data_IF_562086878773
#
_entry.id   IF_562086878773
#
_cell.length_a   1.000
_cell.length_b   1.000
_cell.length_c   1.000
_cell.angle_alpha   90.00
_cell.angle_beta   90.00
_cell.angle_gamma   90.00
#
_symmetry.space_group_name_H-M   'P 1'
#
loop_
_entity.id
_entity.type
_entity.pdbx_description
1 polymer ?
#
# COMPACT_ATOMS: atom_id res chain seq x y z
N UNK A 1 -22.61 67.21 -72.44
CA UNK A 1 -23.38 66.76 -71.09
C UNK A 1 -22.49 65.50 -71.39
N UNK A 2 -21.66 65.31 -70.07
CA UNK A 2 -21.49 63.66 -69.11
C UNK A 2 -21.31 63.72 -68.01
N UNK A 3 -22.62 63.34 -67.12
CA UNK A 3 -22.26 63.31 -65.41
C UNK A 3 -21.50 62.18 -64.91
N UNK A 4 -20.46 62.07 -64.15
CA UNK A 4 -20.38 60.69 -63.56
C UNK A 4 -20.29 61.10 -61.76
N UNK A 5 -20.83 60.74 -61.35
CA UNK A 5 -21.08 60.52 -59.77
C UNK A 5 -20.00 59.77 -59.09
N UNK A 6 -19.50 60.13 -57.87
CA UNK A 6 -19.18 59.20 -56.63
C UNK A 6 -19.23 57.56 -56.50
N UNK A 7 -18.30 56.57 -56.65
CA UNK A 7 -18.27 55.52 -56.48
C UNK A 7 -18.27 55.43 -54.62
N UNK A 8 -19.29 55.01 -54.13
CA UNK A 8 -19.18 54.26 -52.70
C UNK A 8 -18.19 53.22 -52.68
N UNK A 9 -17.60 52.90 -51.46
CA UNK A 9 -16.38 51.82 -51.61
C UNK A 9 -17.04 50.58 -50.97
N UNK A 10 -17.09 49.58 -51.65
CA UNK A 10 -17.55 48.33 -51.32
C UNK A 10 -16.87 47.70 -50.53
N UNK A 11 -17.80 47.56 -49.34
CA UNK A 11 -17.65 46.40 -48.37
C UNK A 11 -16.96 45.31 -48.65
N UNK A 12 -15.89 44.25 -48.51
CA UNK A 12 -15.21 43.21 -48.96
C UNK A 12 -15.83 42.24 -47.88
N UNK A 13 -17.09 40.88 -48.62
CA UNK A 13 -16.99 40.25 -47.88
C UNK A 13 -15.75 39.26 -47.53
N UNK A 14 -15.53 39.36 -46.38
CA UNK A 14 -14.47 37.80 -46.71
C UNK A 14 -15.13 36.42 -46.30
N UNK A 15 -14.87 35.71 -47.10
CA UNK A 15 -15.65 34.41 -46.98
C UNK A 15 -15.03 33.76 -45.88
N UNK A 16 -16.55 32.99 -45.28
CA UNK A 16 -16.09 32.57 -43.66
C UNK A 16 -15.86 30.60 -45.03
N UNK A 17 -14.62 30.19 -44.90
CA UNK A 17 -13.92 29.11 -45.36
C UNK A 17 -14.31 28.03 -43.77
N UNK A 18 -15.60 27.12 -43.97
CA UNK A 18 -16.08 26.16 -43.15
C UNK A 18 -15.23 25.61 -44.00
N UNK A 19 -13.96 24.67 -44.12
CA UNK A 19 -13.33 23.75 -43.98
C UNK A 19 -13.68 22.45 -43.50
N UNK A 20 -14.81 21.66 -44.38
CA UNK A 20 -15.00 20.21 -44.07
C UNK A 20 -13.78 19.27 -43.94
N UNK A 21 -13.31 18.57 -42.76
CA UNK A 21 -12.36 17.47 -43.25
C UNK A 21 -12.41 16.67 -43.90
N UNK A 22 -11.23 16.56 -44.71
CA UNK A 22 -10.97 16.00 -46.29
C UNK A 22 -11.18 14.43 -45.46
N UNK A 23 -12.56 13.70 -46.19
CA UNK A 23 -12.06 12.24 -46.05
C UNK A 23 -11.11 11.39 -45.61
N UNK A 24 -10.06 12.26 -46.18
CA UNK A 24 -8.44 11.47 -46.26
C UNK A 24 -8.27 11.39 -44.32
N UNK A 25 -8.82 12.62 -44.13
CA UNK A 25 -7.60 12.80 -42.96
C UNK A 25 -8.84 12.57 -41.92
N UNK A 26 -10.30 12.02 -41.91
CA UNK A 26 -11.30 11.16 -41.63
C UNK A 26 -10.90 10.07 -40.90
N UNK A 27 -10.75 9.54 -42.25
CA UNK A 27 -10.32 7.95 -42.24
C UNK A 27 -9.15 8.19 -41.74
N UNK A 28 -7.90 8.60 -41.41
CA UNK A 28 -7.27 8.58 -40.32
C UNK A 28 -6.88 8.75 -39.06
N UNK A 29 -8.10 9.77 -38.90
CA UNK A 29 -7.88 9.63 -37.24
C UNK A 29 -8.78 8.45 -36.66
N UNK A 30 -9.80 7.97 -37.26
CA UNK A 30 -10.51 6.67 -36.74
C UNK A 30 -9.79 5.77 -37.08
N UNK A 31 -8.83 5.75 -37.75
CA UNK A 31 -7.64 4.22 -37.31
C UNK A 31 -7.19 4.53 -36.71
N UNK A 32 -6.42 5.92 -36.69
CA UNK A 32 -5.67 6.11 -35.18
C UNK A 32 -6.81 5.88 -33.57
N UNK A 33 -7.65 6.46 -33.96
CA UNK A 33 -8.64 5.81 -32.47
C UNK A 33 -8.82 4.88 -32.25
N UNK A 34 -9.13 3.72 -33.75
CA UNK A 34 -8.82 2.29 -33.56
C UNK A 34 -7.93 1.65 -32.84
N UNK A 35 -6.68 1.82 -32.97
CA UNK A 35 -5.25 1.87 -32.61
C UNK A 35 -5.19 2.31 -31.47
N UNK A 36 -5.35 3.21 -30.78
CA UNK A 36 -5.54 3.99 -29.40
C UNK A 36 -6.42 2.76 -28.50
N UNK A 37 -7.05 2.52 -28.92
CA UNK A 37 -8.98 1.31 -28.61
C UNK A 37 -8.27 0.18 -28.09
N UNK A 38 -7.82 -0.34 -29.22
CA UNK A 38 -6.85 -1.79 -29.45
C UNK A 38 -5.94 -1.30 -28.43
N UNK A 39 -4.84 -0.61 -28.09
CA UNK A 39 -3.49 -0.42 -27.28
C UNK A 39 -4.52 -0.75 -25.40
N UNK A 40 -5.26 0.31 -25.99
CA UNK A 40 -6.22 0.70 -24.35
C UNK A 40 -6.61 -0.79 -23.92
N UNK A 41 -7.44 -1.36 -24.81
CA UNK A 41 -8.02 -2.85 -24.64
C UNK A 41 -6.90 -4.07 -24.33
N UNK A 42 -5.73 -4.24 -24.65
CA UNK A 42 -4.61 -5.04 -24.64
C UNK A 42 -4.17 -4.72 -22.99
N UNK A 43 -3.84 -3.28 -23.32
CA UNK A 43 -3.03 -2.65 -21.62
C UNK A 43 -4.08 -3.74 -20.58
N UNK A 44 -5.46 -3.37 -21.08
CA UNK A 44 -6.43 -3.22 -19.58
C UNK A 44 -6.66 -5.43 -19.63
N UNK A 45 -6.53 -5.81 -20.54
CA UNK A 45 -6.37 -7.18 -20.77
C UNK A 45 -5.25 -8.43 -20.28
N UNK A 46 -4.44 -7.61 -20.98
CA UNK A 46 -2.94 -8.51 -21.37
C UNK A 46 -2.09 -8.32 -19.92
N UNK A 47 -2.12 -7.17 -19.28
CA UNK A 47 -1.13 -6.91 -18.58
C UNK A 47 -2.06 -7.01 -16.80
N UNK A 48 -1.24 -8.03 -16.48
CA UNK A 48 -2.08 -8.28 -15.38
C UNK A 48 -2.30 -7.26 -13.89
N UNK A 49 -1.42 -6.59 -13.96
CA UNK A 49 -1.12 -5.48 -12.98
C UNK A 49 -2.80 -4.56 -13.37
N UNK A 50 -2.90 -4.06 -14.60
CA UNK A 50 -4.08 -3.32 -14.65
C UNK A 50 -5.47 -4.17 -14.50
N UNK A 51 -5.21 -5.13 -14.50
CA UNK A 51 -6.60 -6.20 -14.16
C UNK A 51 -6.75 -6.14 -12.63
N UNK A 52 -5.28 -6.71 -12.05
CA UNK A 52 -5.17 -6.33 -10.64
C UNK A 52 -5.75 -4.74 -10.12
N UNK A 53 -5.46 -4.14 -10.09
CA UNK A 53 -5.98 -2.55 -9.99
C UNK A 53 -7.64 -2.20 -10.43
N UNK A 54 -8.10 -2.67 -10.99
CA UNK A 54 -9.48 -2.31 -11.50
C UNK A 54 -10.13 -3.73 -10.84
N UNK A 55 -10.13 -4.98 -10.79
CA UNK A 55 -10.72 -6.16 -10.04
C UNK A 55 -10.77 -5.97 -8.69
N UNK A 56 -9.69 -5.93 -8.44
CA UNK A 56 -9.59 -6.18 -6.92
C UNK A 56 -8.91 -5.29 -6.07
N UNK A 57 -8.06 -4.13 -6.34
CA UNK A 57 -8.01 -2.82 -5.69
C UNK A 57 -9.01 -2.07 -5.64
N UNK A 58 -10.12 -1.77 -6.78
CA UNK A 58 -11.03 -0.83 -6.78
C UNK A 58 -12.56 -1.42 -6.53
N UNK A 59 -12.47 -3.04 -7.71
CA UNK A 59 -14.09 -3.01 -7.99
C UNK A 59 -14.04 -3.65 -6.04
N UNK A 60 -13.25 -4.64 -5.95
CA UNK A 60 -13.19 -5.39 -4.51
C UNK A 60 -13.08 -4.78 -3.06
N UNK A 61 -12.02 -3.76 -3.14
CA UNK A 61 -12.53 -2.59 -2.24
C UNK A 61 -13.41 -2.02 -2.31
N UNK A 62 -14.31 -1.58 -3.17
CA UNK A 62 -15.45 -1.14 -3.10
C UNK A 62 -16.65 -1.73 -2.66
N UNK A 63 -16.48 -2.82 -3.20
CA UNK A 63 -17.75 -3.88 -2.25
C UNK A 63 -17.55 -4.23 -1.15
N UNK A 64 -16.31 -4.24 -0.53
CA UNK A 64 -16.39 -4.46 0.79
C UNK A 64 -16.89 -3.35 1.70
N UNK A 65 -15.87 -2.01 1.17
CA UNK A 65 -16.63 -0.76 2.12
C UNK A 65 -18.42 -0.44 1.92
N UNK A 66 -19.02 -1.10 0.55
CA UNK A 66 -20.42 -1.14 0.90
C UNK A 66 -20.91 -2.02 1.89
N UNK A 67 -20.45 -3.41 2.15
CA UNK A 67 -20.43 -4.41 2.79
C UNK A 67 -20.35 -4.26 4.33
N UNK A 68 -19.55 -3.50 4.77
CA UNK A 68 -19.41 -2.78 5.67
C UNK A 68 -19.27 -1.42 5.94
N UNK A 69 -20.32 -0.81 5.98
CA UNK A 69 -20.36 0.73 6.04
C UNK A 69 -19.26 1.01 7.08
N UNK A 70 -19.78 0.97 8.36
CA UNK A 70 -19.46 0.85 9.92
C UNK A 70 -18.28 0.39 10.42
N UNK A 71 -17.46 -0.15 9.68
CA UNK A 71 -16.28 -0.99 9.98
C UNK A 71 -15.37 -0.58 10.63
N UNK A 72 -14.54 -0.25 11.74
CA UNK A 72 -13.84 0.45 12.35
C UNK A 72 -12.09 0.29 11.93
N UNK A 73 -11.13 1.08 12.35
CA UNK A 73 -9.88 0.92 11.31
C UNK A 73 -9.76 0.07 11.83
N UNK A 74 -9.28 -0.64 13.03
CA UNK A 74 -8.77 -2.12 13.79
C UNK A 74 -9.51 -3.06 12.47
N UNK A 75 -10.86 -3.27 12.90
CA UNK A 75 -11.42 -4.80 12.07
C UNK A 75 -11.20 -4.32 10.17
N UNK A 76 -10.71 -3.42 9.52
CA UNK A 76 -10.72 -2.87 8.06
C UNK A 76 -9.25 -3.09 8.42
N UNK A 77 -8.54 -3.33 9.49
CA UNK A 77 -6.70 -3.87 9.03
C UNK A 77 -6.80 -5.56 9.11
N UNK A 78 -7.31 -5.58 10.26
CA UNK A 78 -7.36 -7.24 10.03
C UNK A 78 -8.07 -8.13 9.12
N UNK A 79 -9.36 -7.45 8.49
CA UNK A 79 -9.81 -8.14 7.33
C UNK A 79 -8.48 -7.99 6.00
N UNK A 80 -7.63 -6.94 6.11
CA UNK A 80 -6.62 -6.47 4.86
C UNK A 80 -5.38 -7.73 5.49
N UNK A 81 -5.09 -7.84 6.60
CA UNK A 81 -3.47 -8.47 6.62
C UNK A 81 -3.71 -9.41 7.28
N UNK A 82 -4.64 -9.48 8.38
CA UNK A 82 -4.88 -11.12 8.72
C UNK A 82 -3.85 -11.30 9.97
N UNK A 83 -3.64 -12.12 10.64
CA UNK A 83 -3.17 -12.93 11.48
C UNK A 83 -1.52 -12.07 11.52
N UNK A 84 -1.06 -11.08 10.90
CA UNK A 84 0.19 -10.26 10.72
C UNK A 84 -0.69 -9.00 11.42
N UNK A 85 -1.41 -8.73 11.44
CA UNK A 85 -1.75 -7.15 12.25
C UNK A 85 -2.27 -7.79 13.59
N UNK A 86 -3.03 -8.89 13.71
CA UNK A 86 -3.33 -9.40 15.22
C UNK A 86 -2.29 -9.17 16.02
N UNK A 87 -1.30 -10.13 15.56
CA UNK A 87 -0.06 -9.82 16.12
C UNK A 87 0.88 -8.66 16.67
N UNK A 88 0.71 -8.02 15.38
CA UNK A 88 1.53 -6.56 16.04
C UNK A 88 0.48 -5.51 16.78
N UNK A 89 -0.66 -5.58 16.69
CA UNK A 89 -1.59 -5.11 17.55
C UNK A 89 -1.26 -5.52 18.62
N UNK A 90 -1.52 -6.67 18.96
CA UNK A 90 -0.89 -7.37 20.20
C UNK A 90 -0.03 -6.96 21.18
N UNK A 91 1.13 -6.79 19.95
CA UNK A 91 2.48 -6.58 20.45
C UNK A 91 1.95 -4.68 21.02
N UNK A 92 1.68 -3.89 20.33
CA UNK A 92 0.89 -2.66 20.28
C UNK A 92 0.15 -2.33 21.79
N UNK A 93 -0.50 -3.31 22.20
CA UNK A 93 -1.85 -3.28 23.43
C UNK A 93 -0.81 -3.75 24.35
N UNK A 94 0.06 -5.04 24.69
CA UNK A 94 0.79 -5.47 25.83
C UNK A 94 2.22 -4.52 25.97
N UNK A 95 2.19 -3.58 25.38
CA UNK A 95 3.16 -2.96 25.75
C UNK A 95 3.44 -1.51 25.97
N UNK A 96 4.21 -0.65 26.49
CA UNK A 96 4.06 1.22 26.68
C UNK A 96 4.63 1.36 25.35
N UNK A 97 4.38 3.01 25.00
CA UNK A 97 4.89 3.79 24.01
C UNK A 97 6.21 3.84 23.66
N UNK A 98 6.76 4.08 24.95
CA UNK A 98 8.28 4.22 24.84
C UNK A 98 8.75 2.87 24.90
N UNK A 99 8.63 1.94 24.73
CA UNK A 99 8.96 0.44 24.82
C UNK A 99 9.99 0.27 23.55
N UNK A 100 11.01 -0.43 24.00
CA UNK A 100 11.81 -0.81 22.82
C UNK A 100 12.00 -2.44 23.21
N UNK A 101 11.63 -2.94 21.98
CA UNK A 101 11.39 -4.16 21.89
C UNK A 101 12.72 -4.91 21.19
N UNK A 102 13.11 -6.07 21.27
CA UNK A 102 14.13 -7.14 20.54
C UNK A 102 13.19 -7.68 19.87
N UNK A 103 12.74 -7.15 18.31
CA UNK A 103 12.31 -7.61 17.57
C UNK A 103 13.04 -9.02 17.20
N UNK A 104 11.70 -10.15 16.46
CA UNK A 104 12.02 -11.32 15.79
C UNK A 104 13.17 -11.48 14.39
N UNK A 105 14.29 -12.13 14.16
CA UNK A 105 14.72 -11.74 12.87
C UNK A 105 14.06 -12.32 11.97
N UNK A 106 14.46 -12.62 10.61
CA UNK A 106 13.40 -13.20 9.49
C UNK A 106 13.35 -14.43 9.64
N UNK A 107 14.31 -15.36 10.19
CA UNK A 107 14.21 -16.86 9.86
C UNK A 107 13.45 -17.30 11.11
N UNK A 108 12.95 -16.76 12.41
CA UNK A 108 12.17 -16.78 13.16
C UNK A 108 10.50 -16.86 12.59
N UNK A 109 10.79 -15.65 11.26
CA UNK A 109 8.98 -16.06 11.00
C UNK A 109 9.15 -17.02 9.94
N UNK A 110 10.24 -17.38 9.48
CA UNK A 110 9.97 -17.94 7.89
C UNK A 110 10.09 -19.38 8.89
N UNK A 111 9.98 -20.46 10.29
CA UNK A 111 9.66 -21.57 10.47
C UNK A 111 8.73 -22.40 9.87
N UNK A 112 8.84 -23.39 9.37
CA UNK A 112 8.04 -24.51 9.06
C UNK A 112 6.60 -23.94 9.79
N UNK A 113 5.32 -24.31 8.85
CA UNK A 113 4.27 -23.80 9.81
C UNK A 113 3.81 -22.49 10.45
N UNK A 114 4.59 -21.35 10.25
CA UNK A 114 4.27 -20.02 10.30
C UNK A 114 3.14 -19.51 10.01
N UNK A 115 2.21 -18.71 10.55
CA UNK A 115 0.85 -18.09 10.26
C UNK A 115 1.68 -16.81 9.53
N UNK A 116 2.53 -16.21 9.76
CA UNK A 116 3.39 -14.84 9.28
C UNK A 116 3.92 -14.75 7.93
N UNK A 117 3.21 -13.59 7.41
CA UNK A 117 4.28 -12.84 6.58
C UNK A 117 4.41 -11.72 6.12
N UNK A 118 5.74 -11.30 5.85
CA UNK A 118 5.90 -9.98 5.20
C UNK A 118 6.73 -9.32 6.87
N UNK A 119 5.75 -9.62 8.32
CA UNK A 119 6.30 -8.60 9.34
C UNK A 119 7.93 -8.97 9.77
N UNK A 120 8.58 -9.80 9.18
CA UNK A 120 9.76 -9.79 9.60
C UNK A 120 10.44 -8.10 9.23
N UNK A 121 9.79 -7.62 7.82
CA UNK A 121 10.41 -6.47 7.70
C UNK A 121 10.43 -5.23 8.72
N UNK A 122 10.84 -4.63 9.37
CA UNK A 122 11.54 -3.89 10.61
C UNK A 122 10.84 -2.66 10.34
N UNK A 123 11.26 -2.44 8.86
CA UNK A 123 10.16 -1.01 8.32
C UNK A 123 8.55 -0.95 8.32
N UNK A 124 8.07 -2.45 8.05
CA UNK A 124 7.11 -2.80 7.99
C UNK A 124 6.25 -2.49 9.33
N UNK A 125 6.98 -3.24 9.85
CA UNK A 125 6.85 -3.42 11.51
C UNK A 125 6.32 -2.28 12.83
N UNK A 126 7.28 -1.04 12.32
CA UNK A 126 7.55 0.08 13.01
C UNK A 126 6.58 1.00 12.47
N UNK A 127 5.63 1.29 11.33
CA UNK A 127 4.91 1.73 11.12
C UNK A 127 3.07 2.01 12.06
N UNK A 128 3.14 -0.01 12.06
CA UNK A 128 2.25 -0.27 13.19
C UNK A 128 2.12 -0.30 14.55
N UNK A 129 4.06 -0.42 14.98
CA UNK A 129 4.14 -0.50 16.25
C UNK A 129 4.33 1.45 17.13
N UNK A 130 4.83 1.70 15.91
CA UNK A 130 4.85 3.43 16.38
C UNK A 130 3.67 4.10 17.30
N UNK A 131 4.35 4.97 18.66
CA UNK A 131 5.94 5.21 18.65
C UNK A 131 7.12 4.12 18.86
N UNK A 132 6.72 2.71 19.49
CA UNK A 132 7.56 1.54 20.04
C UNK A 132 8.91 1.62 19.01
N UNK A 133 10.11 1.59 19.69
CA UNK A 133 11.17 1.38 19.14
C UNK A 133 11.21 -0.27 18.88
N UNK A 134 12.36 -0.64 17.80
CA UNK A 134 12.43 -2.35 17.24
C UNK A 134 13.73 -2.23 17.07
N UNK A 135 14.33 -3.16 17.63
CA UNK A 135 15.90 -3.55 17.80
C UNK A 135 15.94 -4.75 17.21
N UNK A 136 16.69 -5.53 16.05
CA UNK A 136 16.57 -6.70 15.36
C UNK A 136 18.29 -7.15 16.44
N UNK A 137 18.55 -7.95 16.38
CA UNK A 137 19.21 -9.21 16.71
C UNK A 137 20.89 -8.59 16.28
N UNK A 138 20.84 -8.89 14.67
CA UNK A 138 21.60 -8.36 13.98
C UNK A 138 22.11 -6.90 14.38
N UNK A 139 21.31 -5.81 14.73
CA UNK A 139 21.94 -4.46 15.36
C UNK A 139 22.25 -4.19 16.46
N UNK A 140 22.57 -5.65 17.23
CA UNK A 140 22.30 -5.08 18.56
C UNK A 140 24.18 -4.51 18.93
N UNK A 141 25.31 -4.45 17.88
CA UNK A 141 25.80 -3.29 17.98
C UNK A 141 26.63 -2.68 17.41
N UNK A 142 25.43 -1.69 16.75
CA UNK A 142 25.18 -0.82 16.21
C UNK A 142 24.06 0.06 16.52
N UNK A 143 23.23 -0.16 16.99
CA UNK A 143 21.46 0.21 17.36
C UNK A 143 21.87 1.34 18.54
N UNK A 144 21.51 2.33 18.78
CA UNK A 144 21.42 3.08 19.81
C UNK A 144 20.82 3.04 20.51
N UNK A 145 19.80 1.89 20.26
CA UNK A 145 18.71 1.27 21.56
C UNK A 145 19.25 0.02 21.99
N UNK A 146 20.38 -0.20 21.56
CA UNK A 146 20.48 -1.60 21.86
C UNK A 146 20.49 -1.67 23.50
N UNK A 147 20.89 -0.82 23.97
CA UNK A 147 21.02 -0.96 25.66
C UNK A 147 20.13 -0.71 26.29
N UNK A 148 18.71 -0.44 25.55
CA UNK A 148 17.17 0.13 26.07
C UNK A 148 16.38 -0.56 26.00
N UNK A 149 17.05 -1.94 25.51
CA UNK A 149 15.49 -2.67 24.99
C UNK A 149 15.18 -3.45 26.56
N UNK A 150 13.95 -3.52 26.58
CA UNK A 150 13.06 -4.20 27.64
C UNK A 150 11.51 -5.07 27.31
N UNK A 151 11.53 -4.96 26.13
CA UNK A 151 11.07 -6.71 25.65
C UNK A 151 11.41 -6.91 24.59
N UNK A 152 11.02 -8.58 24.67
CA UNK A 152 11.05 -9.00 23.70
C UNK A 152 10.21 -9.56 22.91
N UNK A 153 9.69 -9.54 21.45
CA UNK A 153 8.94 -10.07 21.13
C UNK A 153 9.17 -11.65 20.41
N UNK A 154 8.41 -12.50 20.56
CA UNK A 154 8.00 -13.90 20.38
C UNK A 154 7.64 -14.30 19.20
N UNK A 155 8.15 -15.46 18.39
CA UNK A 155 7.19 -15.69 17.18
C UNK A 155 7.69 -17.44 17.17
N UNK A 156 6.91 -18.06 17.01
CA UNK A 156 7.22 -19.28 16.56
C UNK A 156 7.67 -20.23 17.62
N UNK A 157 7.61 -19.89 18.88
CA UNK A 157 9.05 -19.90 20.33
C UNK A 157 10.05 -19.56 20.02
N UNK A 158 10.64 -18.89 19.19
CA UNK A 158 11.86 -18.13 19.45
C UNK A 158 11.84 -16.91 20.20
N UNK A 159 12.91 -16.45 20.50
CA UNK A 159 13.12 -15.27 21.86
C UNK A 159 13.32 -15.88 23.22
N UNK A 160 12.61 -16.62 23.28
CA UNK A 160 12.31 -16.99 24.76
C UNK A 160 13.80 -17.42 25.47
N UNK A 161 14.75 -17.45 24.78
CA UNK A 161 16.34 -17.65 25.24
C UNK A 161 17.07 -16.13 25.64
N UNK A 162 16.53 -15.04 25.49
CA UNK A 162 16.76 -13.98 25.73
C UNK A 162 16.05 -13.35 26.92
N UNK A 163 14.95 -13.89 27.67
CA UNK A 163 14.21 -13.82 28.42
C UNK A 163 15.17 -14.39 30.08
N UNK A 164 15.15 -13.45 31.15
CA UNK A 164 15.78 -13.52 32.52
C UNK A 164 15.57 -14.65 33.43
N UNK A 165 14.32 -15.08 32.70
CA UNK A 165 13.30 -16.18 33.43
C UNK A 165 12.44 -17.66 32.46
N UNK A 166 12.31 -18.57 33.36
CA UNK A 166 11.87 -19.54 32.44
C UNK A 166 9.66 -19.22 32.01
N UNK A 167 9.75 -19.60 30.87
CA UNK A 167 8.83 -19.21 29.87
C UNK A 167 7.97 -20.54 29.60
N UNK A 168 6.30 -20.63 29.93
CA UNK A 168 6.01 -22.00 29.10
C UNK A 168 6.44 -22.14 27.58
N UNK A 169 6.84 -23.59 27.63
CA UNK A 169 7.13 -24.10 26.21
C UNK A 169 6.23 -24.22 25.08
N UNK A 170 5.07 -24.03 25.55
CA UNK A 170 3.31 -23.88 24.74
C UNK A 170 3.46 -22.40 24.49
N UNK A 171 3.71 -21.15 24.77
CA UNK A 171 3.88 -20.07 24.35
C UNK A 171 4.43 -19.92 23.25
N UNK A 172 3.76 -19.15 22.19
CA UNK A 172 4.82 -19.82 20.91
C UNK A 172 4.59 -18.15 20.00
N UNK A 173 3.34 -17.17 20.45
CA UNK A 173 3.57 -15.76 19.75
C UNK A 173 3.07 -14.79 21.09
N UNK A 174 4.05 -13.80 20.93
CA UNK A 174 3.80 -12.64 21.78
C UNK A 174 5.01 -11.84 22.02
N UNK A 175 4.65 -10.80 22.85
CA UNK A 175 5.96 -10.28 23.73
C UNK A 175 5.81 -10.15 24.94
N UNK A 176 7.26 -10.18 25.61
CA UNK A 176 7.09 -10.25 27.26
C UNK A 176 8.32 -9.32 27.84
N UNK A 177 8.30 -9.25 29.05
CA UNK A 177 9.35 -7.96 29.26
C UNK A 177 10.48 -8.67 29.41
N UNK A 178 11.78 -8.05 28.96
CA UNK A 178 13.19 -8.98 29.68
C UNK A 178 13.19 -9.14 31.19
N UNK A 179 12.58 -8.03 31.91
CA UNK A 179 12.81 -8.41 33.24
C UNK A 179 11.34 -8.25 34.03
N UNK A 180 10.94 -9.57 34.52
CA UNK A 180 9.40 -9.60 35.55
C UNK A 180 9.11 -8.27 35.90
N UNK A 181 7.96 -8.00 35.35
CA UNK A 181 7.27 -6.73 36.57
C UNK A 181 6.49 -7.10 37.88
N UNK A 182 7.71 -6.67 38.65
CA UNK A 182 6.85 -6.26 40.09
C UNK A 182 5.50 -5.96 40.86
#
# INVERSE_FOLDING_TARGET
>A
MAKSNPKTPKQENAPKTSSHPDGKWLLKNILFLLLALLLVKITFTEQPAYKWVYYNLLKGNMSLIKQYPDISFEQKMQMKLGVNYEYLHFIKQATPEDAVILYPSQEAFSKEGSPFAHIYNKIYATRFLYPRKLVLESELGVSKYADQINYVAIVNGEGKDKLSYPTDSAYQHGVLPITPQK
#
